data_IF_498649197436
#
_entry.id   IF_498649197436
#
_cell.length_a   1.000
_cell.length_b   1.000
_cell.length_c   1.000
_cell.angle_alpha   90.00
_cell.angle_beta   90.00
_cell.angle_gamma   90.00
#
_symmetry.space_group_name_H-M   'P 1'
#
loop_
_entity.id
_entity.type
_entity.pdbx_description
1 polymer ?
#
# COMPACT_ATOMS: atom_id res chain seq x y z
N UNK A 1 -21.45 12.18 62.39
CA UNK A 1 -20.38 12.45 62.95
C UNK A 1 -18.82 12.11 62.28
N UNK A 2 -17.93 13.31 61.56
CA UNK A 2 -18.12 14.53 61.99
C UNK A 2 -16.83 15.18 61.99
N UNK A 3 -15.95 16.14 61.61
CA UNK A 3 -16.36 17.11 60.53
C UNK A 3 -15.53 18.18 59.87
N UNK A 4 -15.76 18.86 59.46
CA UNK A 4 -14.96 19.51 58.41
C UNK A 4 -14.10 21.08 59.15
N UNK A 5 -12.66 21.00 58.97
CA UNK A 5 -11.76 22.27 58.92
C UNK A 5 -10.81 21.87 58.13
N UNK A 6 -10.44 23.01 57.25
CA UNK A 6 -10.27 24.22 57.26
C UNK A 6 -8.82 25.23 57.74
N UNK A 7 -8.70 26.02 56.86
CA UNK A 7 -7.72 27.07 56.66
C UNK A 7 -5.43 26.53 57.04
N UNK A 8 -4.37 26.94 56.67
CA UNK A 8 -4.27 28.39 55.95
C UNK A 8 -3.10 28.67 55.84
N UNK A 9 -2.47 29.09 54.94
CA UNK A 9 -1.68 30.44 54.42
C UNK A 9 -0.15 29.99 54.95
N UNK A 10 0.77 30.19 54.22
CA UNK A 10 2.11 30.48 53.34
C UNK A 10 2.68 29.99 52.20
N UNK A 11 2.53 30.66 50.88
CA UNK A 11 3.12 32.02 50.61
C UNK A 11 4.76 32.09 50.66
N UNK A 12 4.93 32.72 49.96
CA UNK A 12 6.53 32.83 49.40
C UNK A 12 6.62 33.34 47.68
N UNK A 13 6.45 34.67 47.77
CA UNK A 13 6.70 35.05 46.08
C UNK A 13 8.49 36.24 46.47
N UNK A 14 8.91 36.15 45.38
CA UNK A 14 10.00 37.11 45.62
C UNK A 14 9.70 38.18 43.95
N UNK A 15 10.25 39.77 43.75
CA UNK A 15 9.90 40.48 43.28
C UNK A 15 11.08 40.69 41.99
N UNK A 16 11.48 41.79 41.69
CA UNK A 16 11.13 43.35 41.45
C UNK A 16 11.71 44.04 39.69
N UNK A 17 11.43 44.91 39.25
CA UNK A 17 10.47 45.91 39.54
C UNK A 17 9.75 45.59 37.66
N UNK A 18 8.68 46.01 37.16
CA UNK A 18 8.20 47.70 36.55
C UNK A 18 9.59 48.73 36.41
N UNK A 19 8.52 49.78 35.36
CA UNK A 19 8.40 50.59 34.91
C UNK A 19 7.46 51.02 34.13
N UNK A 20 6.92 52.36 34.62
CA UNK A 20 5.79 53.14 33.93
C UNK A 20 5.83 54.33 34.00
N UNK A 21 5.21 55.36 32.07
CA UNK A 21 5.04 56.13 31.93
C UNK A 21 3.59 56.18 30.92
N UNK A 22 2.74 57.38 31.35
CA UNK A 22 1.99 57.49 30.57
C UNK A 22 1.66 59.52 30.30
N UNK A 23 1.56 59.72 29.18
CA UNK A 23 1.13 60.59 28.48
C UNK A 23 0.20 60.79 27.52
N UNK A 24 -0.29 61.61 27.35
CA UNK A 24 -1.75 62.21 26.58
C UNK A 24 -1.27 62.34 24.91
N UNK A 25 -1.79 61.91 23.81
CA UNK A 25 -2.94 63.10 23.02
C UNK A 25 -3.71 62.70 22.21
N UNK A 26 -4.58 63.47 21.14
CA UNK A 26 -5.80 62.80 21.23
C UNK A 26 -5.31 62.63 19.25
N UNK A 27 -5.88 61.20 18.65
CA UNK A 27 -6.33 61.45 17.24
C UNK A 27 -6.61 60.81 17.52
N UNK A 28 -7.84 60.85 16.15
CA UNK A 28 -8.98 60.02 15.59
C UNK A 28 -9.07 59.35 14.11
N UNK A 29 -8.13 58.38 13.94
CA UNK A 29 -7.80 57.47 12.51
C UNK A 29 -8.54 56.09 12.28
N UNK A 30 -9.46 56.31 11.65
CA UNK A 30 -10.41 54.91 11.85
C UNK A 30 -9.63 53.96 10.98
N UNK A 31 -9.69 52.53 11.45
CA UNK A 31 -7.91 51.74 10.55
C UNK A 31 -8.42 51.24 8.90
N UNK A 32 -8.07 50.92 8.44
CA UNK A 32 -7.95 51.09 7.22
C UNK A 32 -9.07 49.78 6.76
N UNK A 33 -10.14 50.14 5.67
CA UNK A 33 -11.04 48.63 5.33
C UNK A 33 -10.31 48.20 4.53
N UNK A 34 -10.18 46.53 4.58
CA UNK A 34 -9.73 45.60 3.73
C UNK A 34 -7.93 45.55 3.65
N UNK A 35 -8.44 44.23 4.70
CA UNK A 35 -7.13 43.26 3.90
C UNK A 35 -8.63 41.82 4.35
N UNK A 36 -9.06 41.66 3.28
CA UNK A 36 -10.06 39.92 3.54
C UNK A 36 -9.11 38.67 3.91
N UNK A 37 -9.35 38.02 4.61
CA UNK A 37 -8.67 36.60 5.27
C UNK A 37 -8.42 35.89 4.04
N UNK A 38 -7.75 35.72 2.97
CA UNK A 38 -7.70 34.59 2.24
C UNK A 38 -6.86 33.15 3.38
N UNK A 39 -8.32 33.22 3.50
CA UNK A 39 -8.28 31.78 4.51
C UNK A 39 -8.20 30.65 3.12
N UNK A 40 -7.16 29.74 3.04
CA UNK A 40 -6.72 29.17 1.75
C UNK A 40 -7.69 28.01 1.95
N UNK A 41 -8.79 27.91 1.72
CA UNK A 41 -9.72 26.82 2.10
C UNK A 41 -8.87 25.51 0.49
N UNK A 42 -7.93 24.79 1.24
CA UNK A 42 -7.56 23.72 0.56
C UNK A 42 -8.52 23.03 0.29
N UNK A 43 -8.79 22.26 -1.24
CA UNK A 43 -10.26 21.53 -1.36
C UNK A 43 -10.05 20.49 -0.76
N UNK A 44 -11.14 19.83 0.07
CA UNK A 44 -11.17 18.60 0.46
C UNK A 44 -12.08 18.29 -0.90
N UNK A 45 -10.98 17.38 -1.59
CA UNK A 45 -11.51 16.70 -2.66
C UNK A 45 -12.61 15.67 -1.78
N UNK A 46 -13.39 15.53 -1.92
CA UNK A 46 -14.66 14.56 -2.13
C UNK A 46 -14.12 13.30 -2.38
N UNK A 47 -14.05 12.37 -1.74
CA UNK A 47 -13.65 10.75 -1.65
C UNK A 47 -14.70 10.39 -2.47
N UNK A 48 -14.94 9.95 -4.01
CA UNK A 48 -15.82 9.64 -5.02
C UNK A 48 -16.64 8.26 -4.01
N UNK A 49 -17.90 9.12 -3.94
CA UNK A 49 -18.94 7.49 -3.53
C UNK A 49 -18.16 6.59 -3.70
N UNK A 50 -18.07 5.73 -5.18
CA UNK A 50 -17.83 4.37 -5.53
C UNK A 50 -16.36 4.31 -4.97
N UNK A 51 -16.57 2.61 -4.26
CA UNK A 51 -15.68 2.14 -3.37
C UNK A 51 -13.96 2.16 -4.42
N UNK A 52 -12.92 1.71 -3.80
CA UNK A 52 -12.00 1.20 -3.81
C UNK A 52 -12.06 0.04 -4.18
N UNK A 53 -12.48 -0.53 -5.47
CA UNK A 53 -12.49 -2.15 -5.76
C UNK A 53 -10.98 -2.35 -5.72
N UNK A 54 -10.60 -3.92 -5.25
CA UNK A 54 -9.08 -4.21 -4.98
C UNK A 54 -8.95 -6.01 -5.17
N UNK A 55 -8.93 -6.45 -6.47
CA UNK A 55 -9.20 -7.60 -6.62
C UNK A 55 -7.39 -8.79 -5.88
N UNK A 56 -7.50 -9.67 -5.40
CA UNK A 56 -6.49 -10.23 -5.04
C UNK A 56 -6.55 -11.74 -5.38
N UNK A 57 -4.87 -11.62 -6.27
CA UNK A 57 -4.93 -12.61 -7.03
C UNK A 57 -3.82 -13.34 -6.48
N UNK A 58 -3.33 -15.14 -6.72
CA UNK A 58 -1.96 -15.58 -6.20
C UNK A 58 -2.45 -17.26 -6.05
N UNK A 59 -1.90 -17.55 -5.59
CA UNK A 59 -1.78 -19.16 -5.37
C UNK A 59 -2.37 -19.22 -4.22
N UNK A 60 -2.47 -20.90 -3.82
CA UNK A 60 -2.72 -21.29 -2.32
C UNK A 60 -1.62 -20.85 -1.54
N UNK A 61 -1.76 -20.70 -0.39
CA UNK A 61 -0.63 -20.34 0.96
C UNK A 61 -0.10 -19.19 1.11
N UNK A 62 -0.22 -18.27 -0.15
CA UNK A 62 0.26 -17.18 -0.15
C UNK A 62 -0.32 -16.08 0.93
N UNK A 63 -1.36 -16.46 0.98
CA UNK A 63 -1.78 -15.51 2.39
C UNK A 63 -2.97 -14.46 2.12
N UNK A 64 -3.62 -14.69 0.68
CA UNK A 64 -4.60 -13.62 0.10
C UNK A 64 -5.54 -12.97 1.22
N UNK A 65 -6.76 -14.36 1.46
CA UNK A 65 -7.55 -14.17 2.49
C UNK A 65 -6.70 -13.76 3.78
N UNK A 66 -6.03 -13.87 4.50
CA UNK A 66 -4.90 -13.23 5.52
C UNK A 66 -4.70 -11.83 5.17
N UNK A 67 -4.43 -11.43 4.02
CA UNK A 67 -3.91 -10.10 3.62
C UNK A 67 -5.23 -9.22 4.08
N UNK A 68 -6.39 -9.60 3.17
CA UNK A 68 -7.41 -8.70 3.46
C UNK A 68 -8.10 -8.85 5.18
N UNK A 69 -7.94 -9.93 5.64
CA UNK A 69 -8.34 -9.80 6.58
C UNK A 69 -7.33 -8.87 7.71
N UNK A 70 -6.45 -8.54 7.48
CA UNK A 70 -5.13 -7.86 8.04
C UNK A 70 -5.47 -6.30 7.61
N UNK A 71 -5.83 -6.07 6.22
CA UNK A 71 -5.91 -4.56 5.85
C UNK A 71 -7.54 -3.92 6.23
N UNK A 72 -8.24 -4.97 6.37
CA UNK A 72 -10.08 -4.73 7.22
C UNK A 72 -10.31 -5.03 8.65
N UNK A 73 -8.59 -4.97 8.77
CA UNK A 73 -8.51 -5.51 10.76
C UNK A 73 -9.15 -6.64 11.04
N UNK A 74 -10.37 -6.82 10.74
CA UNK A 74 -11.20 -8.13 10.96
C UNK A 74 -10.95 -9.63 9.96
N UNK A 75 -11.54 -10.81 11.04
CA UNK A 75 -12.04 -11.89 10.40
C UNK A 75 -13.16 -11.73 9.17
N UNK A 76 -12.96 -11.71 8.07
CA UNK A 76 -13.68 -11.45 6.96
C UNK A 76 -14.21 -13.16 5.73
N UNK A 77 -12.34 -13.26 5.87
CA UNK A 77 -12.27 -13.90 4.58
C UNK A 77 -11.60 -15.66 5.08
N UNK A 78 -12.28 -16.67 5.08
CA UNK A 78 -12.04 -18.04 5.75
C UNK A 78 -10.50 -18.43 5.27
N UNK A 79 -9.66 -18.23 6.28
CA UNK A 79 -8.21 -18.76 6.50
C UNK A 79 -8.11 -20.20 6.80
N UNK A 80 -7.58 -21.24 5.90
CA UNK A 80 -7.04 -22.84 6.36
C UNK A 80 -6.23 -22.21 6.36
N UNK A 81 -4.96 -23.21 8.18
CA UNK A 81 -3.80 -23.62 8.30
C UNK A 81 -3.61 -25.39 8.33
N UNK A 82 -4.13 -25.96 7.96
CA UNK A 82 -4.51 -27.06 7.59
C UNK A 82 -3.86 -27.44 6.29
N UNK A 83 -3.33 -28.91 5.47
CA UNK A 83 -2.83 -29.17 4.30
C UNK A 83 -3.93 -28.96 3.59
N UNK A 84 -4.96 -28.77 3.38
CA UNK A 84 -5.73 -28.79 2.64
C UNK A 84 -6.92 -26.91 2.33
N UNK A 85 -6.55 -26.61 1.48
CA UNK A 85 -6.91 -25.46 1.26
C UNK A 85 -8.41 -25.01 1.29
N UNK A 86 -8.77 -23.91 1.42
CA UNK A 86 -9.88 -23.62 2.17
C UNK A 86 -11.08 -23.67 0.55
N UNK A 87 -12.30 -24.37 1.33
CA UNK A 87 -13.53 -24.40 0.36
C UNK A 87 -14.32 -23.03 0.35
N UNK A 88 -14.00 -22.47 -0.68
CA UNK A 88 -14.27 -21.20 -0.70
C UNK A 88 -14.70 -20.99 -2.34
N UNK A 89 -15.77 -20.09 -2.33
CA UNK A 89 -16.25 -19.82 -3.90
C UNK A 89 -15.16 -19.38 -4.92
N UNK A 90 -15.48 -18.80 -6.21
CA UNK A 90 -14.62 -18.74 -7.14
C UNK A 90 -13.88 -17.50 -6.99
N UNK A 91 -14.84 -16.40 -6.52
CA UNK A 91 -14.13 -14.96 -6.10
C UNK A 91 -15.28 -14.69 -5.05
N UNK A 92 -14.63 -14.20 -4.23
CA UNK A 92 -15.79 -13.82 -2.51
C UNK A 92 -15.62 -12.06 -1.92
N UNK A 93 -16.39 -11.31 -1.40
CA UNK A 93 -16.39 -10.14 -1.81
C UNK A 93 -16.40 -10.01 -0.57
N UNK A 94 -16.04 -8.73 0.33
CA UNK A 94 -15.09 -8.46 1.63
C UNK A 94 -15.57 -6.74 1.53
N UNK A 95 -16.22 -6.38 2.19
CA UNK A 95 -16.17 -4.54 2.41
C UNK A 95 -15.67 -4.04 3.52
N UNK A 96 -15.45 -2.83 3.38
CA UNK A 96 -15.50 -2.55 4.82
C UNK A 96 -14.19 -0.83 4.42
N UNK A 97 -13.80 -0.26 5.79
CA UNK A 97 -12.96 0.76 5.36
C UNK A 97 -11.56 0.85 5.37
N UNK A 98 -10.31 1.10 5.30
CA UNK A 98 -9.19 1.05 4.69
C UNK A 98 -8.77 2.68 4.62
N UNK A 99 -7.93 2.80 6.21
CA UNK A 99 -7.62 4.42 6.40
C UNK A 99 -8.71 5.50 5.68
N UNK A 100 -9.72 5.69 6.06
CA UNK A 100 -10.82 6.42 5.39
C UNK A 100 -11.25 6.17 3.96
N UNK A 101 -10.81 5.08 3.50
CA UNK A 101 -10.95 4.19 2.12
C UNK A 101 -12.26 3.69 2.43
N UNK A 102 -13.51 3.87 1.44
CA UNK A 102 -14.44 2.59 1.40
C UNK A 102 -13.69 1.81 0.21
N UNK A 103 -13.66 0.33 1.17
CA UNK A 103 -12.80 -0.50 -0.09
C UNK A 103 -13.62 -2.25 0.05
N UNK A 104 -14.42 -2.34 -1.64
CA UNK A 104 -14.69 -3.90 -1.65
C UNK A 104 -12.89 -4.67 -1.90
N UNK A 105 -12.63 -5.81 -1.04
CA UNK A 105 -12.18 -6.67 -1.80
C UNK A 105 -12.86 -8.00 -1.98
N UNK A 106 -12.20 -8.51 -3.78
CA UNK A 106 -12.31 -9.39 -4.00
C UNK A 106 -11.25 -10.68 -4.00
N UNK A 107 -11.87 -11.79 -3.19
CA UNK A 107 -10.55 -12.83 -2.53
C UNK A 107 -10.82 -13.77 -3.76
N UNK A 108 -9.61 -14.15 -4.39
CA UNK A 108 -9.89 -14.63 -5.69
C UNK A 108 -9.29 -16.30 -5.18
N UNK A 109 -10.00 -17.35 -5.55
CA UNK A 109 -9.51 -18.73 -5.41
C UNK A 109 -8.23 -18.92 -5.81
N UNK A 110 -7.81 -20.37 -5.78
CA UNK A 110 -6.11 -20.16 -5.88
C UNK A 110 -5.68 -20.41 -7.60
N UNK A 111 -4.45 -19.52 -8.00
CA UNK A 111 -4.63 -19.72 -9.40
C UNK A 111 -4.32 -21.30 -9.66
N UNK A 112 -4.10 -21.71 -10.64
CA UNK A 112 -4.02 -23.18 -11.39
C UNK A 112 -4.78 -24.03 -10.69
N UNK A 113 -5.76 -23.83 -10.20
CA UNK A 113 -6.80 -24.92 -9.66
C UNK A 113 -7.27 -25.60 -10.37
N UNK A 114 -6.94 -27.57 -10.20
CA UNK A 114 -7.27 -28.03 -11.55
C UNK A 114 -9.18 -28.00 -11.49
N UNK A 115 -9.47 -27.28 -10.13
CA UNK A 115 -11.16 -27.40 -10.66
C UNK A 115 -12.00 -26.14 -10.68
N UNK A 116 -10.96 -24.99 -11.47
CA UNK A 116 -11.13 -23.82 -11.69
C UNK A 116 -11.13 -24.24 -13.41
N UNK A 117 -12.67 -23.39 -13.79
CA UNK A 117 -12.23 -23.03 -15.48
C UNK A 117 -11.54 -21.78 -15.27
N UNK A 118 -10.30 -21.50 -15.66
CA UNK A 118 -9.79 -20.34 -16.15
C UNK A 118 -10.37 -19.15 -17.01
N UNK A 119 -11.27 -19.88 -17.74
CA UNK A 119 -11.98 -19.10 -18.94
C UNK A 119 -12.76 -18.06 -18.01
N UNK A 120 -13.61 -19.03 -17.04
CA UNK A 120 -14.65 -17.88 -15.85
C UNK A 120 -14.13 -17.31 -15.19
N UNK A 121 -13.36 -17.51 -14.67
CA UNK A 121 -12.43 -16.55 -13.73
C UNK A 121 -11.86 -15.40 -14.17
N UNK A 122 -11.06 -15.28 -15.68
CA UNK A 122 -11.09 -14.25 -16.18
C UNK A 122 -12.65 -13.45 -16.62
N UNK A 123 -13.53 -14.24 -17.20
CA UNK A 123 -15.18 -13.44 -17.65
C UNK A 123 -15.23 -12.53 -15.84
N UNK A 124 -15.31 -13.52 -14.92
CA UNK A 124 -15.64 -13.01 -13.70
C UNK A 124 -15.28 -11.50 -13.20
N UNK A 125 -13.83 -11.49 -13.43
CA UNK A 125 -12.63 -10.97 -13.36
C UNK A 125 -12.98 -9.29 -13.97
N UNK A 126 -12.89 -9.84 -15.39
CA UNK A 126 -13.43 -8.94 -16.49
C UNK A 126 -14.77 -8.35 -16.33
N UNK A 127 -15.90 -8.90 -15.81
CA UNK A 127 -17.14 -8.00 -15.79
C UNK A 127 -17.22 -7.05 -14.20
N UNK A 128 -16.28 -7.76 -13.76
CA UNK A 128 -15.93 -6.61 -12.05
C UNK A 128 -15.17 -5.26 -12.64
N UNK A 129 -14.11 -5.60 -13.47
CA UNK A 129 -13.27 -4.43 -14.03
C UNK A 129 -14.20 -3.67 -14.97
N UNK A 130 -15.56 -3.97 -15.44
CA UNK A 130 -16.37 -3.29 -16.62
C UNK A 130 -17.59 -2.69 -15.32
N UNK A 131 -17.92 -3.29 -14.61
CA UNK A 131 -19.11 -2.65 -13.36
C UNK A 131 -17.44 -1.85 -12.56
N UNK A 132 -16.79 -1.91 -12.23
CA UNK A 132 -16.32 -0.77 -11.42
C UNK A 132 -14.83 0.07 -12.57
N UNK A 133 -15.15 1.38 -12.28
CA UNK A 133 -14.15 2.69 -12.95
C UNK A 133 -12.97 2.65 -12.81
N UNK A 134 -12.50 3.39 -12.78
CA UNK A 134 -10.98 3.50 -12.51
C UNK A 134 -10.20 3.37 -11.29
N UNK A 135 -11.31 2.94 -10.14
CA UNK A 135 -11.00 2.72 -9.19
C UNK A 135 -10.94 1.69 -9.07
N UNK A 136 -10.46 0.79 -9.92
CA UNK A 136 -9.83 -1.14 -9.52
C UNK A 136 -8.44 -0.87 -9.80
N UNK A 137 -7.87 -2.45 -8.77
CA UNK A 137 -6.69 -2.30 -8.20
C UNK A 137 -6.29 -3.74 -8.20
N UNK A 138 -5.55 -4.49 -9.00
CA UNK A 138 -5.02 -6.57 -8.80
C UNK A 138 -3.63 -6.19 -7.58
N UNK A 139 -4.06 -6.74 -6.66
CA UNK A 139 -2.85 -7.30 -6.02
C UNK A 139 -2.39 -8.59 -6.32
N UNK A 140 -0.83 -9.09 -6.71
CA UNK A 140 -0.87 -10.15 -7.44
C UNK A 140 -0.18 -10.38 -6.25
N UNK A 141 -0.43 -11.36 -5.21
CA UNK A 141 0.62 -12.22 -4.06
C UNK A 141 1.18 -12.92 -4.49
N UNK A 142 2.27 -13.20 -4.02
CA UNK A 142 3.45 -14.20 -3.81
C UNK A 142 4.10 -14.15 -2.70
N UNK A 143 5.37 -15.33 -1.82
CA UNK A 143 5.81 -14.88 -0.78
C UNK A 143 7.25 -14.95 -0.77
N UNK A 144 7.69 -13.52 0.40
CA UNK A 144 9.14 -12.84 -0.14
C UNK A 144 10.02 -13.59 -0.08
N UNK A 145 9.66 -14.99 0.71
CA UNK A 145 11.06 -16.04 0.78
C UNK A 145 10.82 -17.07 -0.06
N UNK A 146 9.98 -17.37 -0.87
CA UNK A 146 10.03 -18.22 -2.17
C UNK A 146 10.97 -18.07 -3.09
N UNK A 147 12.03 -18.81 -3.28
CA UNK A 147 12.72 -18.73 -4.45
C UNK A 147 11.77 -18.58 -5.68
N UNK A 148 11.92 -17.76 -6.76
CA UNK A 148 11.39 -17.84 -8.34
C UNK A 148 12.37 -18.47 -8.84
N UNK A 149 11.33 -20.19 -8.96
CA UNK A 149 12.00 -21.14 -10.05
C UNK A 149 11.49 -21.00 -11.28
N UNK A 150 12.19 -21.33 -12.42
CA UNK A 150 12.00 -21.15 -13.69
C UNK A 150 11.16 -21.86 -14.16
N UNK A 151 10.84 -23.17 -13.26
CA UNK A 151 9.59 -23.53 -13.20
C UNK A 151 8.13 -22.96 -14.10
N UNK A 152 7.55 -22.05 -15.02
CA UNK A 152 6.96 -21.18 -15.13
C UNK A 152 5.26 -20.89 -15.13
N UNK A 153 4.68 -22.48 -14.71
CA UNK A 153 3.73 -21.97 -14.91
C UNK A 153 2.61 -21.27 -13.85
N UNK A 154 3.19 -21.06 -13.10
CA UNK A 154 2.51 -20.14 -11.87
C UNK A 154 2.27 -18.73 -12.55
N UNK A 155 2.77 -18.23 -13.49
CA UNK A 155 3.14 -17.03 -14.25
C UNK A 155 1.85 -17.37 -15.57
N UNK A 156 2.45 -18.06 -16.14
CA UNK A 156 1.66 -18.90 -17.19
C UNK A 156 0.13 -18.38 -17.08
N UNK A 157 -0.34 -18.92 -15.77
CA UNK A 157 -1.67 -19.19 -15.30
C UNK A 157 -1.81 -17.35 -15.39
N UNK A 158 -1.34 -16.11 -14.17
CA UNK A 158 -1.79 -15.03 -14.73
C UNK A 158 -1.89 -14.25 -16.24
N UNK A 159 -0.73 -14.86 -17.28
CA UNK A 159 -0.91 -14.35 -18.51
C UNK A 159 -2.09 -14.68 -18.91
N UNK A 160 -2.28 -15.59 -18.92
CA UNK A 160 -3.53 -16.37 -19.32
C UNK A 160 -4.86 -15.92 -19.24
N UNK A 161 -4.95 -15.24 -17.55
CA UNK A 161 -5.90 -14.60 -17.09
C UNK A 161 -5.86 -12.92 -17.66
N UNK A 162 -4.82 -12.10 -17.90
CA UNK A 162 -5.02 -10.92 -18.23
C UNK A 162 -4.39 -10.34 -19.34
N UNK A 163 -3.83 -11.55 -20.49
CA UNK A 163 -3.34 -11.75 -21.82
C UNK A 163 -2.15 -10.58 -21.86
N UNK A 164 -2.91 -9.66 -23.27
CA UNK A 164 -2.23 -8.01 -23.22
C UNK A 164 -2.81 -7.28 -22.94
N UNK A 165 -3.53 -7.23 -22.22
CA UNK A 165 -4.40 -5.85 -21.69
C UNK A 165 -3.97 -4.92 -20.85
N UNK A 166 -3.70 -3.55 -21.56
CA UNK A 166 -2.75 -2.85 -20.29
C UNK A 166 -3.26 -1.75 -19.74
N UNK A 167 -4.68 -1.90 -19.73
CA UNK A 167 -5.28 -1.24 -18.44
C UNK A 167 -5.58 -2.46 -17.39
N UNK A 168 -5.40 -4.08 -17.73
CA UNK A 168 -5.59 -4.72 -16.48
C UNK A 168 -3.75 -4.17 -16.02
N UNK A 169 -2.88 -4.78 -16.59
CA UNK A 169 -1.44 -4.98 -16.35
C UNK A 169 -1.07 -2.93 -15.45
N UNK A 170 -1.87 -2.16 -16.28
CA UNK A 170 -1.35 -0.48 -15.49
C UNK A 170 -1.88 -0.79 -14.39
N UNK A 171 -3.04 -1.51 -13.74
CA UNK A 171 -3.71 -1.44 -12.68
C UNK A 171 -3.07 -2.54 -11.63
N UNK A 172 -2.02 -3.30 -11.96
CA UNK A 172 -1.32 -4.54 -11.04
C UNK A 172 -0.57 -3.69 -10.29
N UNK A 173 -0.48 -4.22 -9.03
CA UNK A 173 0.65 -3.98 -7.68
C UNK A 173 1.05 -5.42 -7.60
N UNK A 174 2.66 -5.86 -7.49
CA UNK A 174 2.73 -6.55 -6.99
C UNK A 174 3.33 -6.80 -5.39
N UNK A 175 2.52 -7.92 -4.57
CA UNK A 175 2.58 -7.78 -2.84
C UNK A 175 3.26 -9.00 -2.42
N UNK A 176 4.30 -8.77 -2.01
CA UNK A 176 5.17 -9.97 -1.24
C UNK A 176 4.84 -10.24 0.07
N UNK A 177 3.93 -11.18 0.40
CA UNK A 177 3.38 -11.65 1.10
C UNK A 177 4.41 -12.32 2.42
N UNK A 178 4.11 -12.16 3.94
CA UNK A 178 4.51 -13.28 4.66
C UNK A 178 5.40 -12.50 5.60
N UNK A 179 5.85 -11.09 4.84
CA UNK A 179 7.14 -9.90 5.08
C UNK A 179 7.76 -9.95 6.56
N UNK A 180 7.26 -10.65 7.57
CA UNK A 180 7.45 -10.70 8.92
C UNK A 180 8.22 -12.13 8.83
N UNK A 181 8.68 -12.63 8.24
CA UNK A 181 9.22 -14.23 8.04
C UNK A 181 10.98 -14.01 7.55
N UNK A 182 11.09 -12.79 6.91
CA UNK A 182 12.41 -12.36 6.36
C UNK A 182 13.26 -12.01 7.16
N UNK A 183 14.70 -12.84 7.23
CA UNK A 183 15.31 -12.86 8.28
C UNK A 183 16.52 -12.31 7.77
N UNK A 184 17.69 -12.23 8.68
CA UNK A 184 19.04 -12.22 8.13
C UNK A 184 19.80 -13.58 7.68
N UNK A 185 19.08 -14.51 8.99
CA UNK A 185 19.99 -15.63 8.49
C UNK A 185 19.81 -16.80 7.22
N UNK A 186 18.70 -16.39 6.74
CA UNK A 186 18.36 -17.22 5.23
C UNK A 186 19.61 -16.67 4.34
N UNK A 187 20.40 -15.65 4.26
CA UNK A 187 21.42 -15.15 3.15
C UNK A 187 22.99 -15.36 4.04
N UNK A 188 23.11 -15.88 5.30
CA UNK A 188 24.39 -16.56 5.72
C UNK A 188 25.09 -17.53 5.42
N UNK A 189 25.99 -17.58 4.30
CA UNK A 189 26.44 -18.83 4.32
C UNK A 189 27.12 -19.39 5.90
N UNK A 190 27.31 -21.24 5.31
CA UNK A 190 27.71 -21.83 6.49
C UNK A 190 29.21 -21.43 6.86
N UNK A 191 29.94 -20.26 6.16
CA UNK A 191 31.26 -20.12 6.33
C UNK A 191 31.13 -19.36 8.27
N UNK A 192 31.54 -20.06 8.93
CA UNK A 192 31.67 -18.63 10.13
C UNK A 192 32.34 -17.87 10.56
N UNK A 193 32.07 -17.33 9.41
CA UNK A 193 33.27 -15.59 10.39
C UNK A 193 32.90 -15.77 11.46
N UNK A 194 34.23 -15.25 12.14
CA UNK A 194 34.60 -15.22 14.05
C UNK A 194 33.81 -14.01 14.74
N UNK A 195 32.85 -14.75 15.59
CA UNK A 195 32.29 -13.75 16.61
C UNK A 195 32.57 -12.25 17.51
N UNK A 196 33.06 -11.70 16.40
CA UNK A 196 34.25 -10.70 17.28
C UNK A 196 33.13 -9.44 16.73
N UNK A 197 32.68 -8.97 17.90
CA UNK A 197 31.86 -7.58 17.71
C UNK A 197 30.69 -7.48 16.56
N UNK A 198 29.48 -8.36 17.13
CA UNK A 198 28.58 -8.24 16.31
C UNK A 198 27.55 -6.71 16.40
N UNK A 199 27.49 -5.97 15.51
CA UNK A 199 27.63 -4.60 15.47
C UNK A 199 25.77 -3.97 16.88
N UNK A 200 26.02 -3.06 16.96
CA UNK A 200 24.92 -2.02 17.83
C UNK A 200 23.57 -2.13 16.59
N UNK A 201 22.31 -2.52 17.42
CA UNK A 201 21.39 -3.06 17.00
C UNK A 201 21.30 -2.40 15.61
N UNK A 202 20.74 -0.92 15.83
CA UNK A 202 20.27 -0.07 14.71
C UNK A 202 21.14 -0.47 13.71
N UNK A 203 22.61 -1.10 13.35
CA UNK A 203 23.21 -1.57 12.00
C UNK A 203 22.90 -2.84 11.63
N UNK A 204 21.84 -3.41 12.31
CA UNK A 204 21.14 -4.79 12.48
C UNK A 204 19.93 -4.37 11.32
N UNK A 205 18.94 -4.13 11.78
CA UNK A 205 17.75 -2.78 10.73
C UNK A 205 18.24 -2.53 9.55
N UNK A 206 19.23 -1.70 9.82
CA UNK A 206 19.75 -1.15 8.63
C UNK A 206 20.09 -2.08 7.83
N UNK A 207 20.92 -3.16 8.03
CA UNK A 207 21.47 -4.44 7.27
C UNK A 207 20.14 -5.29 6.84
N UNK A 208 18.70 -5.15 7.54
CA UNK A 208 17.92 -6.04 7.57
C UNK A 208 17.01 -5.15 6.16
N UNK A 209 16.54 -4.15 6.36
CA UNK A 209 16.29 -2.98 5.55
C UNK A 209 17.01 -3.01 4.06
N UNK A 210 18.03 -3.07 3.89
CA UNK A 210 18.63 -3.37 2.71
C UNK A 210 18.71 -4.33 2.08
N UNK A 211 18.70 -6.21 3.02
CA UNK A 211 18.51 -6.82 1.97
C UNK A 211 17.11 -7.22 1.51
N UNK A 212 16.18 -6.50 2.28
CA UNK A 212 14.53 -6.83 1.76
C UNK A 212 14.19 -5.92 0.79
N UNK A 213 15.55 -3.96 0.50
CA UNK A 213 15.13 -3.69 -0.58
C UNK A 213 15.76 -4.53 -1.85
N UNK A 214 16.67 -5.19 -1.85
CA UNK A 214 17.46 -5.97 -2.88
C UNK A 214 16.17 -7.04 -2.93
N UNK A 215 15.55 -7.89 -2.11
CA UNK A 215 15.05 -8.65 -2.57
C UNK A 215 13.71 -8.07 -3.28
N UNK A 216 13.24 -7.43 -2.84
CA UNK A 216 12.09 -6.38 -3.27
C UNK A 216 12.26 -6.09 -5.14
N UNK A 217 13.95 -5.99 -5.20
CA UNK A 217 14.14 -5.37 -6.11
C UNK A 217 14.38 -6.98 -7.72
N UNK A 218 14.45 -7.63 -6.77
CA UNK A 218 14.83 -8.94 -7.56
C UNK A 218 13.70 -9.38 -8.05
N UNK A 219 12.50 -9.54 -7.02
CA UNK A 219 11.46 -10.00 -7.29
C UNK A 219 10.77 -8.92 -8.62
N UNK A 220 11.30 -7.59 -8.62
CA UNK A 220 10.72 -6.95 -9.52
C UNK A 220 11.29 -7.55 -11.18
N UNK A 221 12.64 -7.21 -10.97
CA UNK A 221 13.49 -7.84 -12.32
C UNK A 221 12.98 -9.28 -12.51
N UNK A 222 12.79 -9.91 -11.41
CA UNK A 222 12.50 -11.35 -12.17
C UNK A 222 11.02 -11.67 -12.53
N UNK A 223 10.29 -11.17 -11.87
CA UNK A 223 8.43 -11.06 -12.05
C UNK A 223 8.86 -10.44 -13.43
N UNK A 224 9.15 -9.87 -14.14
CA UNK A 224 9.31 -8.64 -15.25
C UNK A 224 9.58 -9.90 -16.34
N UNK A 225 10.54 -10.10 -16.05
CA UNK A 225 11.52 -11.10 -17.01
C UNK A 225 10.26 -12.37 -17.50
N UNK A 226 9.54 -12.78 -16.19
CA UNK A 226 8.36 -13.94 -16.56
C UNK A 226 7.36 -13.73 -17.60
N UNK A 227 7.32 -12.45 -17.19
CA UNK A 227 6.27 -11.67 -18.12
C UNK A 227 6.38 -11.83 -19.52
N UNK A 228 7.76 -10.82 -19.84
CA UNK A 228 8.11 -10.65 -20.97
C UNK A 228 7.89 -12.14 -22.37
N UNK A 229 8.73 -12.99 -21.35
CA UNK A 229 8.76 -14.51 -22.05
C UNK A 229 6.97 -14.68 -22.00
N UNK A 230 6.32 -14.15 -21.67
CA UNK A 230 4.55 -14.39 -22.37
C UNK A 230 4.42 -13.14 -23.25
N UNK A 231 4.90 -12.67 -23.85
CA UNK A 231 4.30 -11.11 -24.46
C UNK A 231 3.55 -10.04 -23.81
N UNK A 232 4.03 -9.96 -22.23
CA UNK A 232 3.22 -8.73 -21.96
C UNK A 232 4.06 -7.91 -21.93
N UNK A 233 3.77 -6.68 -21.99
CA UNK A 233 3.68 -4.98 -22.68
C UNK A 233 4.72 -4.54 -22.13
N UNK A 234 6.44 -4.14 -22.08
CA UNK A 234 7.09 -3.95 -21.47
C UNK A 234 7.27 -3.04 -20.67
N UNK A 235 6.79 -1.66 -21.12
CA UNK A 235 6.61 -0.36 -20.74
C UNK A 235 5.77 -0.91 -19.37
N UNK A 236 4.72 -1.22 -19.47
CA UNK A 236 4.00 -1.50 -18.27
C UNK A 236 4.81 -1.73 -17.16
N UNK A 237 5.82 -2.77 -17.34
CA UNK A 237 6.08 -3.82 -16.11
C UNK A 237 7.35 -3.32 -15.84
N UNK A 238 8.26 -2.55 -16.02
CA UNK A 238 8.91 -1.86 -15.29
C UNK A 238 8.71 -0.70 -14.40
N UNK A 239 7.44 -0.25 -14.62
CA UNK A 239 6.75 0.91 -13.56
C UNK A 239 5.57 0.06 -12.91
N UNK A 240 5.29 -0.96 -12.42
CA UNK A 240 4.54 -1.99 -11.82
C UNK A 240 5.22 -1.74 -10.27
N UNK A 241 4.29 -1.23 -9.21
CA UNK A 241 4.98 -1.25 -7.36
C UNK A 241 4.75 -2.39 -6.68
N UNK A 242 6.07 -2.45 -6.22
CA UNK A 242 6.19 -3.74 -5.33
C UNK A 242 5.78 -3.03 -3.67
N UNK A 243 5.21 -3.74 -3.64
CA UNK A 243 5.04 -3.59 -1.91
C UNK A 243 4.90 -4.93 -0.92
N UNK A 244 5.78 -4.33 -0.24
CA UNK A 244 5.68 -6.33 1.34
C UNK A 244 4.04 -6.18 2.17
N UNK A 245 4.10 -7.65 2.65
CA UNK A 245 2.91 -7.51 3.61
C UNK A 245 3.42 -8.14 4.34
N UNK A 246 2.55 -7.91 5.73
CA UNK A 246 3.22 -8.73 6.85
C UNK A 246 1.61 -9.22 7.68
N UNK A 247 1.43 -9.59 8.80
CA UNK A 247 0.37 -9.68 9.62
C UNK A 247 -0.24 -8.92 10.33
N UNK A 248 -1.33 -8.92 10.72
CA UNK A 248 -2.13 -8.11 11.47
C UNK A 248 -1.52 -7.86 12.78
N UNK A 249 -0.48 -8.32 13.79
CA UNK A 249 -0.04 -8.36 14.82
C UNK A 249 1.57 -7.35 14.31
N UNK A 250 1.95 -6.97 13.32
CA UNK A 250 3.31 -6.61 12.98
C UNK A 250 3.03 -5.62 11.91
N UNK A 251 2.47 -4.28 11.64
CA UNK A 251 1.96 -3.56 10.38
C UNK A 251 3.80 -2.75 10.01
N UNK A 252 4.22 -2.90 11.15
CA UNK A 252 6.14 -2.36 10.74
C UNK A 252 6.54 -3.47 10.17
N UNK A 253 7.66 -3.34 8.73
CA UNK A 253 8.32 -3.64 8.24
C UNK A 253 9.51 -3.35 8.34
N UNK A 254 10.65 -3.87 8.06
CA UNK A 254 12.20 -3.19 7.46
C UNK A 254 11.84 -1.61 6.85
N UNK A 255 11.57 -2.05 5.71
CA UNK A 255 10.87 -0.82 4.66
C UNK A 255 10.34 -0.26 4.94
N UNK A 256 8.74 -0.14 5.90
CA UNK A 256 7.84 0.50 5.97
C UNK A 256 7.19 -0.17 7.56
N UNK A 257 6.90 1.51 8.23
CA UNK A 257 5.97 1.36 9.30
C UNK A 257 4.97 1.17 9.55
N UNK A 258 4.43 1.47 8.18
CA UNK A 258 2.70 0.48 8.05
C UNK A 258 2.45 0.18 6.88
N UNK A 259 2.65 -1.36 6.44
CA UNK A 259 2.60 -2.14 5.24
C UNK A 259 0.98 -1.59 4.51
N UNK A 260 -0.15 -1.79 5.69
CA UNK A 260 -1.06 -1.55 5.13
C UNK A 260 -1.74 -0.51 4.40
N UNK A 261 -1.10 0.81 5.08
CA UNK A 261 -1.01 1.97 4.70
C UNK A 261 -0.58 2.33 3.33
N UNK A 262 0.87 1.66 2.90
CA UNK A 262 1.55 1.84 2.05
C UNK A 262 1.01 1.21 0.68
N UNK A 263 0.33 0.08 0.64
CA UNK A 263 0.01 -0.48 -0.01
C UNK A 263 -1.57 0.59 -0.21
N UNK A 264 -2.14 1.00 0.64
CA UNK A 264 -3.24 1.93 0.46
C UNK A 264 -2.91 3.19 -1.05
N UNK A 265 -1.62 3.84 -0.61
CA UNK A 265 -0.87 4.54 -1.35
C UNK A 265 -0.41 4.33 -2.24
N UNK A 266 -0.11 3.20 -2.72
CA UNK A 266 -0.12 2.61 -3.97
C UNK A 266 -1.59 2.45 -4.54
N UNK A 267 -2.01 1.87 -3.77
CA UNK A 267 -3.32 2.19 -4.77
C UNK A 267 -3.86 3.19 -5.31
N UNK A 268 -3.72 4.60 -4.67
CA UNK A 268 -3.93 5.89 -4.82
C UNK A 268 -3.19 6.45 -5.82
N UNK A 269 -1.88 6.06 -5.60
CA UNK A 269 -0.60 6.55 -6.41
C UNK A 269 -0.75 6.43 -8.05
N UNK A 270 -2.06 6.19 -9.00
CA UNK A 270 -2.41 5.76 -10.13
C UNK A 270 -3.38 6.47 -10.65
N UNK A 271 -4.63 7.67 -9.73
CA UNK A 271 -5.27 8.16 -10.25
C UNK A 271 -4.65 9.39 -11.15
N UNK A 272 -3.74 10.07 -10.68
CA UNK A 272 -2.66 11.03 -11.01
C UNK A 272 -2.18 11.05 -13.00
N UNK A 273 -1.42 10.25 -13.18
CA UNK A 273 -0.52 10.02 -13.94
C UNK A 273 -1.71 9.47 -15.30
N UNK A 274 -2.64 9.55 -15.45
CA UNK A 274 -3.75 9.62 -16.32
C UNK A 274 -3.52 10.95 -17.20
N UNK A 275 -3.56 12.27 -16.69
CA UNK A 275 -3.60 13.30 -16.87
C UNK A 275 -2.53 13.43 -17.66
N UNK A 276 -0.82 13.38 -17.17
CA UNK A 276 0.43 13.41 -17.52
C UNK A 276 0.52 12.70 -19.25
N UNK A 277 0.21 11.39 -19.26
CA UNK A 277 0.47 10.89 -20.15
C UNK A 277 -0.30 11.33 -21.47
N UNK A 278 -1.63 11.95 -21.30
CA UNK A 278 -2.33 11.96 -22.62
C UNK A 278 -2.11 13.82 -23.00
N UNK A 279 -1.57 14.55 -22.17
CA UNK A 279 -0.68 15.95 -22.14
C UNK A 279 0.28 15.89 -23.01
N UNK A 280 1.17 14.72 -22.65
CA UNK A 280 2.36 14.45 -23.35
C UNK A 280 1.85 13.89 -25.10
N UNK A 281 1.10 12.89 -25.16
CA UNK A 281 0.43 12.30 -26.12
C UNK A 281 0.03 13.70 -27.06
N UNK A 282 -0.98 14.68 -26.49
CA UNK A 282 -1.36 15.64 -26.83
C UNK A 282 0.05 16.79 -27.91
N UNK A 283 0.86 17.08 -27.06
CA UNK A 283 1.39 17.34 -27.46
C UNK A 283 2.16 17.45 -28.31
N UNK A 284 2.68 15.36 -28.40
CA UNK A 284 3.43 15.45 -29.43
C UNK A 284 2.53 15.22 -30.69
N UNK A 285 1.64 14.97 -31.27
CA UNK A 285 0.46 14.81 -31.82
C UNK A 285 0.10 15.86 -32.44
N UNK A 286 0.07 17.56 -32.26
CA UNK A 286 -0.20 18.68 -32.30
C UNK A 286 1.73 19.45 -33.06
N UNK A 287 2.82 18.77 -32.65
CA UNK A 287 4.23 18.78 -33.69
C UNK A 287 3.97 18.31 -34.59
N UNK A 288 3.58 17.00 -35.05
CA UNK A 288 3.70 16.40 -36.28
C UNK A 288 2.39 17.05 -36.95
N UNK A 289 1.69 17.62 -36.73
CA UNK A 289 0.21 18.37 -37.79
C UNK A 289 0.75 20.00 -38.06
N UNK A 290 1.95 20.50 -37.67
CA UNK A 290 2.35 22.02 -37.83
C UNK A 290 4.01 21.52 -38.66
N UNK A 291 4.15 20.94 -39.46
CA UNK A 291 5.18 20.90 -40.34
C UNK A 291 5.33 20.26 -41.99
#
# INVERSE_FOLDING_TARGET
QDTIAMAHIADYGDELHVHMSCDSERGSETPPKGIDQYELAIPQQEMPNTPLTIMVVGEAGVGKSTLINSMLGRKVALVSHGPYPTNHNTIEEHSGTVYGTLVVFYDTRRLGDPQLNNKELTKKIKQKLDECCDRFKILICLRIIDKLDQSVERFQHLVKLFKNDETIWKSCILVLTQANRFDLNDYESDEKEDKEGWGSSLRQEEVLKLKMIICMKEWAIQFQSCLERYNAPKKIIMNMPVCVAGNKRHLKLPVTDNWVQKIMDCCHMKALNFQSDHQTEWHSQLKYNLW
#
